data_IF_308525970236
#
_entry.id   IF_308525970236
#
_cell.length_a   1.000
_cell.length_b   1.000
_cell.length_c   1.000
_cell.angle_alpha   90.00
_cell.angle_beta   90.00
_cell.angle_gamma   90.00
#
_symmetry.space_group_name_H-M   'P 1'
#
loop_
_entity.id
_entity.type
_entity.pdbx_description
1 polymer ?
#
# COMPACT_ATOMS: atom_id res chain seq x y z
N UNK A 1 14.76 23.21 12.51
CA UNK A 1 13.11 22.78 12.00
C UNK A 1 12.91 21.30 11.73
N UNK A 2 12.49 20.83 12.78
CA UNK A 2 12.10 20.00 13.44
C UNK A 2 12.35 18.44 12.48
N UNK A 3 13.20 18.02 12.37
CA UNK A 3 13.08 16.33 11.34
C UNK A 3 12.49 15.24 12.53
N UNK A 4 11.78 15.10 13.45
CA UNK A 4 11.27 14.60 14.23
C UNK A 4 9.67 14.25 14.04
N UNK A 5 8.82 15.15 13.35
CA UNK A 5 7.59 15.58 13.66
C UNK A 5 7.16 14.42 11.64
N UNK A 6 8.31 13.89 10.63
CA UNK A 6 8.22 13.82 8.91
C UNK A 6 7.78 11.92 9.40
N UNK A 7 8.86 11.57 10.49
CA UNK A 7 8.62 9.96 10.30
C UNK A 7 7.40 9.29 11.14
N UNK A 8 6.65 9.73 11.61
CA UNK A 8 5.24 9.67 12.78
C UNK A 8 3.96 9.70 12.07
N UNK A 9 3.98 9.82 10.54
CA UNK A 9 3.00 9.81 10.12
C UNK A 9 2.89 8.91 9.47
N UNK A 10 3.83 7.91 9.13
CA UNK A 10 3.54 6.52 8.70
C UNK A 10 3.55 5.26 9.13
N UNK A 11 3.54 5.79 10.51
CA UNK A 11 3.33 4.91 11.49
C UNK A 11 2.41 4.93 12.89
N UNK A 12 0.75 4.46 12.61
CA UNK A 12 0.06 4.91 13.33
C UNK A 12 -0.28 3.32 14.49
N UNK A 13 -0.34 3.64 15.72
CA UNK A 13 -0.85 2.48 16.32
C UNK A 13 -2.87 2.61 15.75
N UNK A 14 -3.77 1.41 15.14
CA UNK A 14 -4.63 1.60 14.69
C UNK A 14 -5.99 1.60 15.52
N UNK A 15 -5.57 1.54 17.14
CA UNK A 15 -6.60 1.78 18.30
C UNK A 15 -6.96 3.47 18.10
N UNK A 16 -6.20 4.32 17.47
CA UNK A 16 -6.60 5.80 17.77
C UNK A 16 -6.97 5.93 15.87
N UNK A 17 -7.44 5.15 15.38
CA UNK A 17 -7.93 5.48 14.02
C UNK A 17 -9.42 5.33 13.94
N UNK A 18 -9.77 4.06 14.31
CA UNK A 18 -10.73 3.40 14.81
C UNK A 18 -12.50 3.67 15.19
N UNK A 19 -12.03 5.44 15.66
CA UNK A 19 -13.53 6.07 15.27
C UNK A 19 -13.87 6.30 14.37
N UNK A 20 -13.79 5.31 12.94
CA UNK A 20 -13.99 5.58 11.65
C UNK A 20 -15.12 4.90 11.02
N UNK A 21 -15.47 3.83 12.02
CA UNK A 21 -16.78 3.48 11.57
C UNK A 21 -17.99 3.56 12.06
N UNK A 22 -18.87 5.04 11.88
CA UNK A 22 -19.68 5.41 11.76
C UNK A 22 -19.87 7.21 11.45
N UNK A 23 -19.11 7.19 10.78
CA UNK A 23 -19.05 8.94 9.98
C UNK A 23 -19.33 9.22 8.64
N UNK A 24 -20.29 9.38 7.79
CA UNK A 24 -20.37 9.77 6.60
C UNK A 24 -19.61 10.95 6.29
N UNK A 25 -18.39 10.77 6.44
CA UNK A 25 -17.73 12.13 6.20
C UNK A 25 -17.26 11.92 4.43
N UNK A 26 -17.86 12.86 3.91
CA UNK A 26 -18.18 12.56 2.17
C UNK A 26 -16.80 13.43 1.88
N UNK A 27 -15.51 13.94 2.90
CA UNK A 27 -13.96 14.59 2.51
C UNK A 27 -13.37 13.43 2.97
N UNK A 28 -13.42 12.63 3.40
CA UNK A 28 -12.39 11.28 3.21
C UNK A 28 -12.27 10.36 1.64
N UNK A 29 -11.04 10.53 1.42
CA UNK A 29 -10.44 9.27 -0.12
C UNK A 29 -11.30 8.63 0.50
N UNK A 30 -12.73 8.60 -0.51
CA UNK A 30 -13.06 7.10 -0.67
C UNK A 30 -12.18 6.08 -0.91
N UNK A 31 -11.96 4.97 -0.17
CA UNK A 31 -11.65 3.68 -0.16
C UNK A 31 -12.36 3.20 -1.26
N UNK A 32 -11.13 2.86 -2.52
CA UNK A 32 -11.28 2.16 -3.47
C UNK A 32 -11.52 0.73 -3.59
N UNK A 33 -10.74 0.07 -3.01
CA UNK A 33 -10.73 -1.40 -2.26
C UNK A 33 -10.77 -1.79 -0.94
N UNK A 34 -10.69 -3.12 -0.28
CA UNK A 34 -9.91 -3.03 1.02
C UNK A 34 -9.67 -4.76 0.28
N UNK A 35 -8.64 -5.18 0.25
CA UNK A 35 -8.03 -6.68 -0.01
C UNK A 35 -7.59 -7.57 1.34
N UNK A 36 -7.95 -8.29 1.72
CA UNK A 36 -7.49 -9.51 2.74
C UNK A 36 -6.45 -10.78 2.04
N UNK A 37 -5.83 -10.68 2.43
CA UNK A 37 -5.17 -11.83 1.62
C UNK A 37 -3.60 -12.82 2.81
N UNK A 38 -3.33 -13.50 2.48
CA UNK A 38 -2.01 -13.95 3.30
C UNK A 38 -0.62 -13.81 2.19
N UNK A 39 -0.12 -13.06 2.75
CA UNK A 39 1.75 -13.19 1.79
C UNK A 39 2.03 -14.49 1.46
N UNK A 40 2.20 -14.35 0.41
CA UNK A 40 2.97 -15.86 -0.14
C UNK A 40 4.56 -15.18 -0.69
N UNK A 41 5.01 -15.97 -0.92
CA UNK A 41 6.53 -15.70 -1.53
C UNK A 41 6.42 -16.03 -3.00
N UNK A 42 6.76 -14.87 -2.63
CA UNK A 42 7.10 -14.24 -5.09
C UNK A 42 8.57 -14.68 -5.47
N UNK A 43 8.53 -14.13 -6.61
CA UNK A 43 10.25 -14.61 -6.88
C UNK A 43 11.37 -14.00 -6.52
N UNK A 44 11.15 -13.31 -5.31
CA UNK A 44 12.33 -12.46 -4.27
C UNK A 44 12.58 -11.32 -5.00
N UNK A 45 12.29 -11.07 -6.40
CA UNK A 45 13.27 -10.22 -7.49
C UNK A 45 13.05 -8.66 -7.13
N UNK A 46 11.79 -8.36 -6.53
CA UNK A 46 12.10 -6.70 -5.89
C UNK A 46 12.70 -7.03 -4.37
N UNK A 47 12.84 -7.93 -3.94
CA UNK A 47 14.20 -7.74 -2.83
C UNK A 47 15.53 -7.77 -3.44
N UNK A 48 15.86 -8.24 -4.37
CA UNK A 48 17.14 -8.40 -5.02
C UNK A 48 17.68 -6.93 -5.99
N UNK A 49 16.24 -6.04 -6.20
CA UNK A 49 16.17 -4.79 -6.50
C UNK A 49 16.09 -3.67 -5.08
N UNK A 50 15.69 -4.05 -4.26
CA UNK A 50 15.96 -3.17 -2.95
C UNK A 50 14.63 -2.96 -2.55
N UNK A 51 13.81 -3.35 -3.13
CA UNK A 51 11.87 -3.16 -2.61
C UNK A 51 11.59 -4.30 -2.08
N UNK A 52 11.90 -4.67 -0.82
CA UNK A 52 10.93 -5.69 -0.33
C UNK A 52 9.32 -5.79 -0.73
N UNK A 53 8.92 -6.97 -1.19
CA UNK A 53 7.13 -6.82 -1.24
C UNK A 53 6.70 -7.83 -0.90
N UNK A 54 5.31 -7.61 0.01
CA UNK A 54 4.41 -8.38 0.13
C UNK A 54 3.19 -9.30 -0.82
N UNK A 55 3.42 -10.26 -0.99
CA UNK A 55 2.89 -10.48 -2.41
C UNK A 55 1.44 -11.67 -1.99
N UNK A 56 0.44 -11.07 -2.71
CA UNK A 56 -1.13 -11.40 -2.11
C UNK A 56 -1.50 -11.83 -3.69
N UNK A 57 -1.87 -13.43 -3.22
CA UNK A 57 -2.28 -13.86 -4.49
C UNK A 57 -4.35 -13.01 -4.82
N UNK A 58 -4.24 -12.84 -5.63
CA UNK A 58 -6.21 -11.75 -5.98
C UNK A 58 -6.59 -13.02 -6.54
N UNK A 59 -8.12 -13.41 -6.15
CA UNK A 59 -9.18 -13.94 -7.09
C UNK A 59 -9.87 -12.80 -7.92
N UNK A 60 -10.81 -13.20 -8.07
CA UNK A 60 -11.93 -12.61 -9.30
C UNK A 60 -11.93 -10.64 -8.83
N UNK A 61 -11.06 -10.33 -7.69
CA UNK A 61 -11.19 -9.29 -6.88
C UNK A 61 -11.74 -8.16 -7.79
N UNK A 62 -12.41 -7.35 -7.78
CA UNK A 62 -12.62 -6.70 -9.05
C UNK A 62 -12.10 -5.16 -9.10
N UNK A 63 -11.33 -4.94 -8.02
CA UNK A 63 -9.68 -4.00 -8.04
C UNK A 63 -9.66 -3.45 -9.47
N UNK A 64 -9.19 -2.43 -10.06
CA UNK A 64 -8.51 -2.44 -11.52
C UNK A 64 -7.09 -2.13 -10.91
N UNK A 65 -5.98 -3.19 -12.32
CA UNK A 65 -4.50 -3.42 -12.00
C UNK A 65 -4.19 -1.81 -12.41
N UNK A 66 -2.93 -1.42 -11.68
CA UNK A 66 -2.52 -0.69 -11.47
C UNK A 66 -1.24 -0.34 -10.08
N UNK A 67 -0.93 1.02 -10.05
CA UNK A 67 -0.14 1.29 -8.92
C UNK A 67 -0.66 2.26 -8.19
N UNK A 68 -0.95 2.08 -6.73
CA UNK A 68 -1.72 2.32 -5.83
C UNK A 68 -1.23 3.05 -4.40
N UNK A 69 -1.24 4.46 -4.07
CA UNK A 69 -1.01 4.42 -2.68
C UNK A 69 -1.96 3.84 -1.69
N UNK A 70 -1.87 3.23 -0.88
CA UNK A 70 -2.37 2.32 0.20
C UNK A 70 -1.99 2.36 2.01
N UNK A 71 -2.72 1.57 2.30
CA UNK A 71 -2.51 1.30 4.19
C UNK A 71 -2.83 -0.23 4.01
N UNK A 72 -1.61 -0.60 4.96
CA UNK A 72 -1.16 -2.29 5.38
C UNK A 72 -1.60 -2.40 6.52
N UNK A 73 -2.40 -3.18 7.05
CA UNK A 73 -2.22 -3.34 8.25
C UNK A 73 -1.75 -5.00 8.62
N UNK A 74 -1.10 -4.88 9.85
CA UNK A 74 -0.66 -6.26 9.92
C UNK A 74 -1.37 -6.95 11.41
N UNK A 75 -1.10 -8.19 11.57
CA UNK A 75 -2.17 -9.06 12.46
C UNK A 75 -1.51 -8.40 13.56
N UNK A 76 -0.82 -7.99 14.33
CA UNK A 76 -0.39 -7.13 15.54
C UNK A 76 -1.25 -5.68 15.80
N UNK A 77 -1.74 -5.11 14.54
CA UNK A 77 -2.55 -4.05 14.63
C UNK A 77 -1.70 -2.61 14.32
N UNK A 78 -0.79 -2.83 14.08
CA UNK A 78 0.19 -1.89 13.41
C UNK A 78 0.05 -1.61 11.98
N UNK A 79 -0.09 -0.18 11.35
CA UNK A 79 -0.52 0.06 10.35
C UNK A 79 0.64 0.90 9.60
N UNK A 80 1.00 0.65 8.19
CA UNK A 80 2.16 1.22 7.37
C UNK A 80 1.23 2.09 6.48
N UNK A 81 1.80 2.97 5.40
CA UNK A 81 1.80 3.10 4.40
C UNK A 81 2.26 1.93 3.76
N UNK A 82 1.79 2.30 2.16
CA UNK A 82 2.64 1.14 1.35
C UNK A 82 2.41 1.83 -0.35
N UNK A 83 2.99 1.82 -1.07
CA UNK A 83 2.90 1.70 -2.69
C UNK A 83 2.38 0.41 -3.37
N UNK A 84 1.56 0.03 -3.79
CA UNK A 84 1.10 -1.57 -3.86
C UNK A 84 0.61 -1.93 -5.31
N UNK A 85 0.85 -2.56 -5.88
CA UNK A 85 0.95 -2.65 -7.85
C UNK A 85 -0.04 -4.01 -7.69
N UNK A 86 -1.21 -3.79 -8.40
CA UNK A 86 -2.17 -4.80 -9.03
C UNK A 86 -1.90 -5.30 -10.14
N UNK A 87 -1.12 -6.32 -10.50
CA UNK A 87 -1.46 -6.31 -11.71
C UNK A 87 -1.73 -7.50 -12.44
N UNK A 88 -0.78 -9.03 -13.31
CA UNK A 88 -0.93 -9.90 -13.32
C UNK A 88 0.30 -10.11 -13.99
N UNK A 89 0.85 -11.64 -13.47
CA UNK A 89 2.34 -12.17 -13.60
C UNK A 89 1.89 -12.85 -14.90
N UNK A 90 2.72 -13.01 -16.07
CA UNK A 90 2.55 -13.69 -17.01
C UNK A 90 3.14 -15.00 -16.52
N UNK A 91 2.76 -16.34 -16.76
CA UNK A 91 3.22 -17.38 -16.00
C UNK A 91 4.02 -17.96 -17.20
N UNK A 92 4.75 -18.51 -17.03
CA UNK A 92 5.37 -19.47 -18.65
C UNK A 92 4.59 -20.78 -19.21
N UNK A 93 3.10 -20.66 -18.82
CA UNK A 93 2.30 -22.07 -19.05
C UNK A 93 1.06 -21.17 -19.40
N UNK A 94 0.71 -20.03 -19.69
CA UNK A 94 -0.53 -20.01 -20.07
C UNK A 94 -0.84 -18.21 -20.23
N UNK A 95 -1.95 -18.00 -20.59
CA UNK A 95 -2.89 -16.42 -21.48
C UNK A 95 -2.79 -16.13 -20.07
N UNK A 96 -3.70 -16.12 -18.83
CA UNK A 96 -4.33 -16.08 -17.63
C UNK A 96 -3.18 -16.28 -16.80
N UNK A 97 -2.10 -15.45 -16.67
CA UNK A 97 -1.22 -14.91 -15.66
C UNK A 97 -1.82 -14.89 -14.37
N UNK A 98 -1.24 -15.29 -13.48
CA UNK A 98 -1.59 -14.90 -11.89
C UNK A 98 -2.06 -13.44 -11.80
N UNK A 99 -2.73 -12.99 -10.86
CA UNK A 99 -3.00 -11.77 -10.78
C UNK A 99 -2.51 -11.54 -9.46
N UNK A 100 -1.72 -10.58 -8.92
CA UNK A 100 -1.21 -10.52 -7.62
C UNK A 100 -1.27 -8.88 -7.04
N UNK A 101 -1.46 -8.56 -5.67
CA UNK A 101 -1.29 -7.80 -5.39
C UNK A 101 0.38 -7.52 -4.54
N UNK A 102 0.67 -6.42 -4.83
CA UNK A 102 2.33 -6.82 -4.38
C UNK A 102 2.68 -5.21 -3.49
N UNK A 103 2.54 -5.20 -2.27
CA UNK A 103 2.88 -4.50 -1.57
C UNK A 103 4.27 -4.14 -0.87
N UNK A 104 5.14 -3.14 -1.21
CA UNK A 104 5.87 -2.03 -0.46
C UNK A 104 5.97 -1.65 0.73
N UNK A 105 5.74 -1.59 1.62
CA UNK A 105 5.23 -1.21 3.30
C UNK A 105 6.37 -0.16 3.24
N UNK A 106 5.98 1.39 3.50
CA UNK A 106 7.10 2.40 3.68
C UNK A 106 7.73 2.14 4.92
N UNK A 107 8.85 2.18 5.25
CA UNK A 107 9.88 2.73 6.55
C UNK A 107 9.34 1.02 7.36
N UNK A 108 9.19 0.16 6.65
CA UNK A 108 8.97 -1.22 7.05
C UNK A 108 10.20 -2.29 7.05
N UNK A 109 10.81 -2.71 8.17
CA UNK A 109 11.59 -3.68 7.70
C UNK A 109 11.36 -4.67 8.66
N UNK A 110 11.17 -6.20 8.05
CA UNK A 110 10.76 -7.24 8.86
C UNK A 110 10.11 -8.38 7.60
N UNK A 111 9.88 -9.57 8.22
CA UNK A 111 9.51 -10.92 7.64
C UNK A 111 8.13 -10.81 7.37
N UNK A 112 7.53 -10.49 6.41
CA UNK A 112 5.95 -10.64 6.34
C UNK A 112 5.35 -12.16 5.95
N UNK A 113 6.19 -13.08 5.57
CA UNK A 113 5.66 -14.31 4.76
C UNK A 113 4.97 -15.26 6.17
N UNK A 114 3.34 -15.60 4.95
CA UNK A 114 3.01 -16.33 5.69
C UNK A 114 1.92 -15.63 6.88
N UNK A 115 1.76 -14.46 6.86
CA UNK A 115 1.09 -13.74 7.50
C UNK A 115 -0.15 -13.20 6.86
N UNK A 116 -1.39 -12.94 7.32
CA UNK A 116 -2.65 -12.32 6.80
C UNK A 116 -1.86 -10.89 6.90
N UNK A 117 -2.65 -9.96 5.95
CA UNK A 117 -2.38 -8.71 6.28
C UNK A 117 -3.78 -8.26 5.57
N UNK A 118 -4.52 -7.19 5.62
CA UNK A 118 -5.41 -6.07 5.04
C UNK A 118 -4.73 -5.00 4.54
N UNK A 119 -5.05 -4.85 2.89
CA UNK A 119 -4.81 -3.64 2.30
C UNK A 119 -5.61 -2.95 1.68
N UNK A 120 -5.57 -1.55 2.25
CA UNK A 120 -6.41 -0.30 1.72
C UNK A 120 -6.07 0.39 0.91
N UNK A 121 -6.64 0.13 -0.54
CA UNK A 121 -6.40 1.05 -1.91
C UNK A 121 -6.83 2.05 -1.59
N UNK A 122 -6.23 3.31 -1.29
CA UNK A 122 -6.69 4.62 -1.52
C UNK A 122 -6.70 5.83 -2.89
N UNK A 123 -5.72 5.16 -3.37
CA UNK A 123 -5.33 6.35 -4.69
C UNK A 123 -4.61 5.42 -5.74
N UNK A 124 -5.36 5.62 -6.98
CA UNK A 124 -4.37 5.12 -8.17
C UNK A 124 -3.15 6.07 -8.61
N UNK A 125 -1.95 6.22 -8.94
CA UNK A 125 -1.08 6.61 -8.73
C UNK A 125 -0.80 6.38 -10.49
N UNK A 126 -0.74 5.30 -11.11
CA UNK A 126 -0.95 5.36 -12.72
C UNK A 126 -1.06 3.74 -12.99
N UNK A 127 -1.32 3.77 -14.40
CA UNK A 127 -1.55 2.38 -14.82
C UNK A 127 -0.63 1.36 -14.54
N UNK A 128 -0.48 0.21 -14.92
CA UNK A 128 0.24 -1.05 -15.53
C UNK A 128 1.19 -0.60 -16.35
N UNK A 129 2.24 -0.52 -16.90
CA UNK A 129 3.04 -0.70 -17.63
C UNK A 129 4.52 -1.42 -18.07
N UNK A 130 4.91 -2.16 -18.78
CA UNK A 130 5.70 -2.43 -19.27
C UNK A 130 7.50 -1.47 -19.25
N UNK A 131 8.84 -2.38 -19.12
CA UNK A 131 9.91 -1.43 -18.81
C UNK A 131 10.57 -1.93 -19.91
N UNK A 132 11.03 -1.01 -20.79
CA UNK A 132 12.36 -1.41 -21.59
C UNK A 132 13.43 -2.78 -20.93
N UNK A 133 13.89 -1.90 -19.89
CA UNK A 133 15.22 -2.70 -18.95
C UNK A 133 15.00 -2.55 -17.48
N UNK A 134 15.61 -2.86 -16.95
CA UNK A 134 15.79 -2.91 -15.33
C UNK A 134 15.88 -1.38 -14.73
N UNK A 135 16.99 -0.88 -15.31
CA UNK A 135 17.15 0.67 -14.72
C UNK A 135 15.79 1.68 -14.69
N UNK A 136 15.54 1.14 -15.87
CA UNK A 136 13.59 2.04 -16.14
C UNK A 136 13.04 1.66 -15.04
N UNK A 137 12.89 0.34 -14.53
CA UNK A 137 11.67 -0.29 -14.20
C UNK A 137 12.02 0.11 -12.66
N UNK A 138 13.30 0.13 -12.18
CA UNK A 138 13.84 0.24 -10.84
C UNK A 138 13.98 2.41 -10.62
N UNK A 139 13.70 2.80 -11.71
CA UNK A 139 13.67 4.40 -11.83
C UNK A 139 12.35 4.70 -11.52
N UNK A 140 11.51 3.97 -12.03
CA UNK A 140 9.73 3.90 -11.75
C UNK A 140 9.36 3.42 -10.55
N UNK A 141 9.81 2.78 -9.77
CA UNK A 141 9.83 2.04 -8.65
C UNK A 141 10.14 3.13 -7.59
N UNK A 142 11.05 3.72 -7.59
CA UNK A 142 11.37 4.61 -6.81
C UNK A 142 10.64 5.83 -6.71
N UNK A 143 10.34 6.72 -7.96
CA UNK A 143 8.93 7.34 -8.25
C UNK A 143 7.84 6.81 -7.55
N UNK A 144 6.86 5.79 -8.20
CA UNK A 144 5.88 5.55 -7.46
C UNK A 144 5.97 4.95 -5.63
N UNK A 145 6.68 5.00 -4.98
CA UNK A 145 7.37 4.71 -3.45
C UNK A 145 7.28 6.67 -3.38
N UNK A 146 7.82 7.67 -3.92
CA UNK A 146 7.82 8.94 -3.52
C UNK A 146 6.24 9.66 -3.66
N UNK A 147 5.30 8.92 -4.81
CA UNK A 147 4.11 9.57 -5.31
C UNK A 147 3.02 8.95 -4.11
N UNK A 148 3.41 7.91 -3.94
CA UNK A 148 2.87 7.45 -2.56
C UNK A 148 2.89 7.98 -1.07
N UNK A 149 4.47 7.87 -0.84
CA UNK A 149 4.27 8.94 -0.14
C UNK A 149 4.01 10.24 0.07
N UNK A 150 4.21 10.88 -0.78
CA UNK A 150 3.86 12.37 -0.92
C UNK A 150 1.95 12.14 -0.73
N UNK A 151 1.37 11.60 -1.45
CA UNK A 151 0.43 11.17 -1.45
C UNK A 151 -0.32 11.22 0.07
N UNK A 152 0.17 10.12 0.77
CA UNK A 152 -0.26 9.97 1.99
C UNK A 152 0.04 10.87 3.39
N UNK A 153 0.85 11.73 3.41
CA UNK A 153 1.50 12.96 3.67
C UNK A 153 0.37 13.62 3.21
N UNK A 154 -0.03 13.96 2.18
CA UNK A 154 -0.60 14.68 1.58
C UNK A 154 -2.53 14.76 2.44
N UNK A 155 -2.77 13.74 2.35
CA UNK A 155 -3.92 12.75 2.98
C UNK A 155 -3.98 12.80 3.91
N UNK A 156 -3.05 12.31 4.97
CA UNK A 156 -2.87 12.03 6.54
C UNK A 156 -3.17 13.30 7.58
N UNK A 157 -2.91 14.43 6.48
CA UNK A 157 -3.18 15.80 7.75
C UNK A 157 -4.89 16.13 7.33
N UNK A 158 -5.79 15.47 6.33
CA UNK A 158 -6.88 15.70 6.31
C UNK A 158 -7.85 14.61 7.08
N UNK A 159 -7.05 13.77 7.44
CA UNK A 159 -7.36 12.56 8.41
C UNK A 159 -7.59 12.70 9.92
N UNK A 160 -6.12 13.88 10.05
CA UNK A 160 -5.99 14.08 11.63
C UNK A 160 -6.93 15.53 12.22
N UNK A 161 -6.92 16.56 11.29
CA UNK A 161 -7.60 17.91 10.85
C UNK A 161 -9.20 17.95 11.82
N UNK A 162 -9.97 16.62 11.11
CA UNK A 162 -10.89 16.37 11.49
C UNK A 162 -10.91 15.12 13.01
N UNK A 163 -9.99 15.34 13.73
CA UNK A 163 -10.00 14.30 15.25
C UNK A 163 -9.50 15.43 15.83
N UNK A 164 -9.30 16.84 15.73
CA UNK A 164 -9.06 17.91 17.41
C UNK A 164 -10.62 18.55 17.58
N UNK A 165 -11.46 18.24 17.70
CA UNK A 165 -12.33 19.04 18.58
C UNK A 165 -13.06 17.80 20.22
N UNK A 166 -12.09 17.98 20.75
CA UNK A 166 -11.44 17.03 22.07
C UNK A 166 -12.07 18.74 23.00
N UNK A 167 -13.34 19.03 23.84
CA UNK A 167 -13.89 18.92 24.63
C UNK A 167 -14.70 20.36 24.88
N UNK A 168 -15.80 19.73 26.00
CA UNK A 168 -15.47 19.14 27.39
C UNK A 168 -17.21 18.40 27.22
#
# INVERSE_FOLDING_TARGET
MDSTLTSTLLRVPFAARLRLRRYSDRSAPKQVGLIEGRVEHGDRRGRELGFPTANIVLGEASTSDGVWAGLVQLPDGDTYGAAVSVGRRATFYGRDGIRLLEAHLLDFSGDLYGQWLRVCLDHRIRPQRRFSDIEALVKQMHQDIADARHWLHSNARLRVSNGIADQP
#
